data_IF_846941934940
#
_entry.id   IF_846941934940
#
_cell.length_a   1.000
_cell.length_b   1.000
_cell.length_c   1.000
_cell.angle_alpha   90.00
_cell.angle_beta   90.00
_cell.angle_gamma   90.00
#
_symmetry.space_group_name_H-M   'P 1'
#
loop_
_entity.id
_entity.type
_entity.pdbx_description
1 polymer ?
#
# COMPACT_ATOMS: atom_id res chain seq x y z
N UNK A 1 -6.50 -20.48 3.33
CA UNK A 1 -7.17 -20.71 2.72
C UNK A 1 -6.08 -21.87 1.61
N UNK A 2 -5.82 -22.74 1.51
CA UNK A 2 -5.05 -23.05 0.26
C UNK A 2 -5.37 -22.31 -0.95
N UNK A 3 -4.27 -21.87 -1.70
CA UNK A 3 -4.27 -21.21 -2.75
C UNK A 3 -4.43 -19.43 -3.03
N UNK A 4 -4.41 -18.88 -1.43
CA UNK A 4 -4.66 -17.17 -1.27
C UNK A 4 -3.26 -16.80 -1.21
N UNK A 5 -3.25 -16.04 -1.96
CA UNK A 5 -1.17 -15.53 -1.68
C UNK A 5 -1.54 -15.08 0.06
N UNK A 6 -0.15 -15.44 0.27
CA UNK A 6 0.05 -15.00 1.62
C UNK A 6 0.04 -13.54 2.59
N UNK A 7 0.14 -12.79 1.84
CA UNK A 7 -0.33 -11.01 1.66
C UNK A 7 -2.27 -10.84 1.92
N UNK A 8 -2.50 -11.93 1.99
CA UNK A 8 -4.05 -11.68 2.16
C UNK A 8 -4.35 -12.04 3.21
N UNK A 9 -4.92 -10.91 4.19
CA UNK A 9 -5.25 -10.79 5.62
C UNK A 9 -6.56 -11.11 5.78
N UNK A 10 -7.63 -10.86 4.42
CA UNK A 10 -8.88 -11.67 5.02
C UNK A 10 -9.94 -10.90 4.27
N UNK A 11 -11.17 -10.63 4.83
CA UNK A 11 -11.86 -9.91 4.45
C UNK A 11 -12.37 -9.27 5.92
N UNK A 12 -13.01 -8.24 5.77
CA UNK A 12 -14.08 -7.30 6.66
C UNK A 12 -15.45 -6.89 5.99
N UNK A 13 -15.75 -6.30 6.79
CA UNK A 13 -17.21 -5.82 6.60
C UNK A 13 -16.80 -4.31 6.96
N UNK A 14 -17.19 -3.38 5.61
CA UNK A 14 -17.52 -2.46 5.54
C UNK A 14 -18.91 -1.23 5.39
N UNK A 15 -19.55 -0.90 6.26
CA UNK A 15 -20.89 -0.59 5.73
C UNK A 15 -21.98 -1.54 5.13
N UNK A 16 -21.29 -2.56 5.10
CA UNK A 16 -22.53 -3.49 4.82
C UNK A 16 -22.07 -4.41 3.66
N UNK A 17 -20.70 -3.76 2.92
CA UNK A 17 -20.04 -4.20 1.97
C UNK A 17 -18.53 -5.21 2.61
N UNK A 18 -18.56 -6.37 1.75
CA UNK A 18 -17.34 -6.62 1.69
C UNK A 18 -15.97 -6.12 1.63
N UNK A 19 -15.20 -5.82 2.27
CA UNK A 19 -13.93 -5.16 1.64
C UNK A 19 -12.60 -6.22 2.00
N UNK A 20 -11.85 -6.51 0.75
CA UNK A 20 -10.79 -7.36 0.98
C UNK A 20 -10.20 -6.58 1.60
N UNK A 21 -9.03 -7.15 2.99
CA UNK A 21 -7.92 -6.67 3.13
C UNK A 21 -6.47 -7.46 2.65
N UNK A 22 -5.49 -6.68 2.27
CA UNK A 22 -4.09 -6.79 1.67
C UNK A 22 -3.36 -6.39 2.76
N UNK A 23 -2.40 -7.12 3.28
CA UNK A 23 -1.07 -6.57 4.04
C UNK A 23 0.05 -6.02 3.12
N UNK A 24 0.19 -4.78 3.35
CA UNK A 24 0.99 -4.12 2.23
C UNK A 24 2.45 -4.49 2.89
N UNK A 25 2.61 -4.72 3.72
CA UNK A 25 4.38 -5.37 3.85
C UNK A 25 4.40 -6.93 3.60
N UNK A 26 3.93 -7.27 3.58
CA UNK A 26 3.22 -9.01 3.03
C UNK A 26 3.30 -8.54 1.63
N UNK A 27 2.64 -7.91 0.67
CA UNK A 27 2.60 -7.79 -0.75
C UNK A 27 4.00 -7.71 -1.24
N UNK A 28 4.81 -6.65 -0.23
CA UNK A 28 6.36 -6.31 -1.16
C UNK A 28 7.30 -7.26 -0.61
N UNK A 29 6.55 -8.23 0.29
CA UNK A 29 8.06 -9.62 0.28
C UNK A 29 8.42 -8.84 1.95
N UNK A 30 8.09 -8.00 2.18
CA UNK A 30 8.57 -8.35 4.02
C UNK A 30 8.15 -8.92 5.07
N UNK A 31 8.47 -9.04 6.19
CA UNK A 31 8.05 -10.10 7.53
C UNK A 31 6.71 -9.86 7.30
N UNK A 32 5.74 -11.13 7.74
CA UNK A 32 4.56 -10.38 8.06
C UNK A 32 4.61 -10.59 9.89
N UNK A 33 4.70 -9.23 10.31
CA UNK A 33 4.99 -9.04 11.57
C UNK A 33 3.64 -9.62 12.71
N UNK A 34 3.25 -10.86 13.21
CA UNK A 34 2.25 -11.24 13.63
C UNK A 34 1.81 -10.18 15.23
N UNK A 35 2.16 -9.21 14.74
CA UNK A 35 1.79 -8.60 16.76
C UNK A 35 1.98 -7.26 16.59
N UNK A 36 1.87 -6.13 15.11
CA UNK A 36 1.31 -4.80 15.43
C UNK A 36 0.54 -4.39 16.22
N UNK A 37 0.11 -4.29 17.39
CA UNK A 37 -1.31 -3.73 18.46
C UNK A 37 -1.42 -2.61 17.51
N UNK A 38 -1.32 -1.71 16.71
CA UNK A 38 -2.12 -0.72 15.93
C UNK A 38 -1.76 -1.35 14.24
N UNK A 39 -2.76 -1.70 13.66
CA UNK A 39 -2.75 -1.81 12.47
C UNK A 39 -3.92 -0.83 11.63
N UNK A 40 -3.90 0.32 10.89
CA UNK A 40 -4.51 1.22 10.16
C UNK A 40 -5.12 0.15 9.03
N UNK A 41 -6.39 0.63 8.27
CA UNK A 41 -6.70 -0.04 7.50
C UNK A 41 -7.25 1.16 6.24
N UNK A 42 -6.51 1.49 4.78
CA UNK A 42 -6.07 2.56 4.29
C UNK A 42 -7.71 1.87 3.15
N UNK A 43 -8.77 2.54 2.93
CA UNK A 43 -9.65 1.79 2.37
C UNK A 43 -9.48 2.62 1.03
N UNK A 44 -9.17 2.26 -0.22
CA UNK A 44 -9.15 2.11 -1.96
C UNK A 44 -10.38 2.08 -2.41
N UNK A 45 -11.21 2.85 -2.91
CA UNK A 45 -12.03 2.76 -3.56
C UNK A 45 -12.36 3.69 -5.04
N UNK A 46 -12.36 3.16 -6.33
CA UNK A 46 -12.41 3.45 -7.57
C UNK A 46 -13.21 2.56 -8.67
N UNK A 47 -13.98 3.03 -9.53
CA UNK A 47 -14.41 2.33 -10.66
C UNK A 47 -14.82 1.22 -9.93
N UNK A 48 -14.57 -0.16 -10.07
CA UNK A 48 -15.13 -1.51 -9.54
C UNK A 48 -13.93 -1.41 -8.74
N UNK A 49 -13.00 -1.26 -8.00
CA UNK A 49 -11.83 -1.51 -7.04
C UNK A 49 -12.76 -1.21 -5.54
N UNK A 50 -11.95 -2.05 -4.44
CA UNK A 50 -12.68 -1.63 -3.51
C UNK A 50 -11.84 -2.44 -2.74
N UNK A 51 -11.09 -2.05 -2.01
CA UNK A 51 -9.73 -2.79 -1.04
C UNK A 51 -9.49 -1.90 0.05
N UNK A 52 -9.09 -2.80 1.24
CA UNK A 52 -8.59 -2.17 1.99
C UNK A 52 -7.08 -2.51 2.53
N UNK A 53 -5.91 -1.73 2.35
CA UNK A 53 -4.49 -2.09 2.54
C UNK A 53 -3.99 -1.72 4.18
N UNK A 54 -3.55 -2.74 4.31
CA UNK A 54 -2.97 -2.82 5.93
C UNK A 54 -2.23 -1.77 6.04
N UNK A 55 -1.63 -1.26 6.95
CA UNK A 55 -0.60 -0.23 6.74
C UNK A 55 -0.17 -0.58 8.67
N UNK A 56 0.76 0.21 8.56
CA UNK A 56 1.55 0.01 10.65
C UNK A 56 0.86 1.33 11.05
N UNK A 57 0.88 2.67 10.63
CA UNK A 57 0.21 4.08 10.97
C UNK A 57 -0.07 5.27 10.17
N UNK A 58 -0.76 6.07 10.46
CA UNK A 58 -1.26 7.02 9.52
C UNK A 58 -0.85 7.98 10.72
N UNK A 59 0.59 9.55 9.95
CA UNK A 59 1.44 9.82 10.62
C UNK A 59 0.39 11.45 10.55
N UNK A 60 -0.66 10.95 9.68
CA UNK A 60 -1.89 12.44 9.42
C UNK A 60 -1.75 12.88 8.32
N UNK A 61 -2.11 14.31 7.80
CA UNK A 61 -1.99 14.85 6.76
C UNK A 61 -0.73 16.12 6.94
N UNK A 62 0.45 15.85 5.60
CA UNK A 62 1.16 17.17 5.51
C UNK A 62 1.07 17.57 3.68
N UNK A 63 1.64 18.89 4.22
CA UNK A 63 0.82 19.90 2.85
C UNK A 63 2.72 19.66 1.95
N UNK A 64 2.53 19.32 0.90
CA UNK A 64 3.93 19.55 0.36
C UNK A 64 3.70 20.90 -1.45
N UNK A 65 4.83 21.67 -1.49
CA UNK A 65 4.87 21.99 -2.32
C UNK A 65 5.20 21.04 -3.69
N UNK A 66 4.11 21.56 -4.71
CA UNK A 66 4.69 20.82 -5.94
C UNK A 66 5.74 21.03 -6.80
N UNK A 67 6.82 21.69 -6.70
CA UNK A 67 7.74 22.39 -6.88
C UNK A 67 8.85 21.94 -6.24
N UNK A 68 8.75 21.48 -4.81
CA UNK A 68 9.86 20.58 -4.29
C UNK A 68 9.52 19.25 -4.47
N UNK A 69 8.94 18.51 -5.70
CA UNK A 69 8.55 17.39 -5.57
C UNK A 69 10.21 16.67 -7.12
N UNK A 70 11.27 15.88 -6.05
CA UNK A 70 11.74 15.16 -6.61
C UNK A 70 11.46 13.70 -7.28
N UNK A 71 11.93 14.34 -8.29
CA UNK A 71 11.57 12.02 -9.04
C UNK A 71 12.81 11.44 -8.53
N UNK A 72 11.99 10.17 -8.10
CA UNK A 72 12.88 8.92 -8.36
C UNK A 72 14.34 8.42 -8.84
N UNK A 73 15.13 8.40 -8.18
CA UNK A 73 16.65 7.81 -8.73
C UNK A 73 16.07 6.02 -8.40
N UNK A 74 16.23 5.24 -9.39
CA UNK A 74 15.77 3.63 -8.61
C UNK A 74 16.86 3.13 -7.38
N UNK A 75 17.74 3.81 -7.06
CA UNK A 75 18.87 3.50 -6.96
C UNK A 75 19.24 3.09 -4.73
N UNK A 76 18.31 4.19 -4.30
CA UNK A 76 17.82 4.15 -3.00
C UNK A 76 16.59 3.55 -2.06
N UNK A 77 15.89 3.06 -3.01
CA UNK A 77 14.69 2.12 -2.70
C UNK A 77 14.70 0.86 -2.89
N UNK A 78 13.75 -0.24 -2.22
CA UNK A 78 13.45 -1.32 -2.71
C UNK A 78 12.78 -1.21 -4.47
N UNK A 79 13.44 -2.15 -4.76
CA UNK A 79 13.08 -2.49 -6.10
C UNK A 79 11.77 -2.86 -6.80
N UNK A 80 11.15 -3.53 -5.63
CA UNK A 80 10.00 -3.86 -5.58
C UNK A 80 8.96 -2.63 -5.24
N UNK A 81 8.78 -1.68 -4.96
CA UNK A 81 8.03 -0.35 -4.34
C UNK A 81 8.24 0.55 -5.77
N UNK A 82 9.26 0.09 -6.29
CA UNK A 82 9.31 1.36 -7.53
C UNK A 82 8.53 1.80 -9.01
N UNK A 83 7.87 0.78 -9.18
CA UNK A 83 6.60 0.96 -9.91
C UNK A 83 5.45 1.83 -9.26
N UNK A 84 5.16 1.59 -7.84
CA UNK A 84 4.97 2.32 -7.43
C UNK A 84 4.69 3.74 -7.08
N UNK A 85 6.37 4.09 -6.93
CA UNK A 85 6.27 5.66 -6.31
C UNK A 85 6.19 6.65 -7.73
N UNK A 86 5.95 7.94 -6.99
CA UNK A 86 5.93 8.70 -8.20
C UNK A 86 6.66 10.08 -8.34
N UNK A 87 7.47 9.94 -6.76
CA UNK A 87 8.81 10.89 -6.84
C UNK A 87 8.90 10.95 -4.96
N UNK A 88 9.58 11.70 -4.46
CA UNK A 88 9.30 12.26 -3.11
C UNK A 88 9.55 13.56 -2.72
N UNK A 89 9.14 14.10 -1.91
CA UNK A 89 9.49 15.19 -1.04
C UNK A 89 10.66 15.24 0.23
N UNK A 90 11.72 16.37 0.31
CA UNK A 90 12.57 16.39 1.22
C UNK A 90 12.04 16.82 2.65
N UNK A 91 11.60 17.06 3.98
CA UNK A 91 12.04 18.04 5.00
C UNK A 91 12.87 17.33 6.25
N UNK A 92 12.63 16.48 7.09
CA UNK A 92 13.04 16.01 8.59
C UNK A 92 13.91 14.56 8.00
N UNK A 93 12.96 14.39 6.79
CA UNK A 93 13.68 12.81 6.19
C UNK A 93 13.06 12.98 4.56
N UNK A 94 13.10 11.99 4.42
CA UNK A 94 12.50 11.75 2.85
C UNK A 94 10.78 10.99 2.83
N UNK A 95 10.17 12.01 2.26
CA UNK A 95 8.75 10.99 2.14
C UNK A 95 8.04 10.68 0.69
N UNK A 96 8.22 9.32 0.89
CA UNK A 96 8.01 8.52 -0.83
C UNK A 96 6.49 9.04 -0.82
N UNK A 97 6.01 9.19 -2.29
CA UNK A 97 5.09 9.40 -2.88
C UNK A 97 4.86 8.00 -3.40
N UNK A 98 3.49 6.93 -2.32
CA UNK A 98 3.62 6.03 -3.11
C UNK A 98 2.07 6.26 -3.96
N UNK A 99 1.76 5.75 -4.48
CA UNK A 99 1.00 5.34 -5.36
C UNK A 99 -0.09 4.14 -4.86
N UNK A 100 -1.04 4.56 -4.34
CA UNK A 100 -2.54 3.59 -4.10
C UNK A 100 -2.52 2.94 -5.73
N UNK A 101 -3.12 3.55 -6.27
CA UNK A 101 -3.65 3.73 -7.63
C UNK A 101 -2.96 2.95 -8.25
N UNK A 102 -1.64 2.71 -8.97
CA UNK A 102 -0.41 2.04 -9.21
C UNK A 102 -0.53 0.74 -8.78
N UNK A 103 -0.45 0.71 -7.49
CA UNK A 103 -0.66 -0.90 -6.61
C UNK A 103 -2.15 -1.79 -7.05
N UNK A 104 -2.91 -0.92 -6.72
CA UNK A 104 -4.24 -1.77 -7.07
C UNK A 104 -4.40 -2.02 -8.60
N UNK A 105 -4.24 -1.49 -9.30
CA UNK A 105 -4.15 -1.41 -10.74
C UNK A 105 -3.00 -2.23 -11.33
N UNK A 106 -1.98 -3.18 -10.47
CA UNK A 106 -0.67 -3.87 -11.13
C UNK A 106 -1.70 -5.20 -11.34
N UNK A 107 -1.00 -6.30 -12.27
CA UNK A 107 -1.15 -7.91 -12.47
C UNK A 107 -0.99 -8.29 -11.01
N UNK A 108 -0.28 -8.37 -10.37
CA UNK A 108 0.65 -8.95 -9.19
C UNK A 108 -0.69 -9.04 -7.93
N UNK A 109 -1.00 -7.84 -8.22
CA UNK A 109 -2.16 -7.35 -6.88
C UNK A 109 -3.35 -7.74 -7.26
N UNK A 110 -3.82 -7.64 -8.44
CA UNK A 110 -5.22 -8.20 -8.96
C UNK A 110 -5.19 -9.25 -8.92
N UNK A 111 -4.34 -9.90 -9.09
CA UNK A 111 -3.86 -11.99 -9.18
C UNK A 111 -3.78 -12.43 -7.69
N UNK A 112 -5.23 -12.65 -6.86
CA UNK A 112 -5.21 -13.05 -5.75
C UNK A 112 -5.25 -14.41 -5.61
N UNK A 113 -5.48 -15.17 -6.58
CA UNK A 113 -5.52 -16.73 -6.75
C UNK A 113 -5.33 -16.90 -7.66
N UNK A 114 -3.94 -18.18 -7.49
CA UNK A 114 -3.49 -18.98 -8.07
C UNK A 114 -2.93 -20.12 -7.42
#
# INVERSE_FOLDING_TARGET
MPGVKFWVAGVANLRGRLLPLMDLCGFFGHELTSARKQRRVMVVEYNDIFAGLMVDEVFGMQRFSQLSLIPHTPQDVDQRLVPFLRGQFIREQAWQIFSPWALVQSADFMDLAS
#
